data_IF_627017812116
#
_entry.id   IF_627017812116
#
_cell.length_a   1.000
_cell.length_b   1.000
_cell.length_c   1.000
_cell.angle_alpha   90.00
_cell.angle_beta   90.00
_cell.angle_gamma   90.00
#
_symmetry.space_group_name_H-M   'P 1'
#
loop_
_entity.id
_entity.type
_entity.pdbx_description
1 polymer ?
#
# COMPACT_ATOMS: atom_id res chain seq x y z
N UNK A 1 -2.09 17.19 25.30
CA UNK A 1 -1.93 17.63 23.66
C UNK A 1 -2.41 15.98 22.55
N UNK A 2 -3.01 15.83 22.17
CA UNK A 2 -3.95 14.47 22.27
C UNK A 2 -2.99 14.19 20.97
N UNK A 3 -2.50 12.71 20.48
CA UNK A 3 -1.87 11.62 20.02
C UNK A 3 -2.96 11.52 19.01
N UNK A 4 -3.45 11.83 17.86
CA UNK A 4 -4.66 11.67 16.92
C UNK A 4 -3.79 10.71 16.11
N UNK A 5 -3.60 9.21 16.52
CA UNK A 5 -3.20 8.17 16.25
C UNK A 5 -4.55 7.49 15.27
N UNK A 6 -4.08 7.62 13.76
CA UNK A 6 -4.86 7.42 13.06
C UNK A 6 -5.42 6.13 12.80
N UNK A 7 -6.85 6.06 13.60
CA UNK A 7 -7.85 4.67 13.24
C UNK A 7 -7.64 3.75 12.23
N UNK A 8 -6.72 3.70 11.93
CA UNK A 8 -6.71 2.19 11.17
C UNK A 8 -6.90 1.13 11.61
N UNK A 9 -8.14 0.17 12.62
CA UNK A 9 -7.71 -0.91 13.08
C UNK A 9 -7.16 -1.75 12.61
N UNK A 10 -6.73 -2.54 13.70
CA UNK A 10 -5.50 -3.34 13.80
C UNK A 10 -5.75 -4.75 12.77
N UNK A 11 -5.88 -4.90 11.46
CA UNK A 11 -6.51 -5.82 10.78
C UNK A 11 -5.34 -6.97 10.19
N UNK A 12 -5.44 -7.97 11.67
CA UNK A 12 -4.81 -9.09 11.04
C UNK A 12 -5.56 -10.48 10.37
N UNK A 13 -5.42 -10.75 8.89
CA UNK A 13 -5.10 -11.55 7.98
C UNK A 13 -4.07 -12.41 8.03
N UNK A 14 -3.81 -13.74 8.13
CA UNK A 14 -2.78 -14.28 8.01
C UNK A 14 -2.91 -15.00 6.75
N UNK A 15 -4.22 -15.36 6.38
CA UNK A 15 -4.46 -16.12 5.14
C UNK A 15 -4.55 -15.11 4.05
N UNK A 16 -4.61 -13.89 4.13
CA UNK A 16 -4.59 -12.82 2.93
C UNK A 16 -4.07 -12.81 1.97
N UNK A 17 -3.87 -13.65 0.66
CA UNK A 17 -3.50 -13.21 -0.39
C UNK A 17 -2.98 -12.74 -1.59
N UNK A 18 -4.41 -12.17 -2.00
CA UNK A 18 -4.55 -11.00 -3.00
C UNK A 18 -5.77 -9.66 -2.54
N UNK A 19 -5.22 -8.48 -2.17
CA UNK A 19 -5.55 -7.19 -1.70
C UNK A 19 -5.27 -6.39 -2.96
N UNK A 20 -6.43 -5.92 -2.99
CA UNK A 20 -6.49 -4.53 -3.79
C UNK A 20 -7.10 -3.13 -3.46
N UNK A 21 -6.53 -2.25 -3.11
CA UNK A 21 -6.42 -0.89 -2.71
C UNK A 21 -6.04 0.07 -3.92
N UNK A 22 -6.37 -0.55 -5.29
CA UNK A 22 -6.51 0.92 -5.93
C UNK A 22 -7.31 1.46 -5.75
N UNK A 23 -7.22 2.96 -6.30
CA UNK A 23 -8.23 4.49 -6.30
C UNK A 23 -8.11 4.72 -4.59
N UNK A 24 -7.82 3.98 -3.32
CA UNK A 24 -7.81 4.24 -2.61
C UNK A 24 -6.88 5.34 -1.94
N UNK A 25 -7.31 6.62 -2.43
CA UNK A 25 -6.47 7.92 -2.32
C UNK A 25 -6.16 8.62 -0.61
N UNK A 26 -6.71 8.00 0.16
CA UNK A 26 -6.33 7.96 1.69
C UNK A 26 -5.04 7.18 2.06
N UNK A 27 -4.91 5.81 1.55
CA UNK A 27 -4.03 4.87 1.52
C UNK A 27 -2.59 5.99 1.55
N UNK A 28 -1.16 5.42 2.85
CA UNK A 28 -0.07 6.00 3.08
C UNK A 28 0.84 5.08 3.35
N UNK A 29 1.94 5.51 2.93
CA UNK A 29 3.21 4.68 3.30
C UNK A 29 3.12 3.84 4.81
N UNK A 30 2.38 5.03 5.93
CA UNK A 30 2.27 4.23 7.01
C UNK A 30 1.16 3.02 7.29
N UNK A 31 0.54 3.80 7.07
CA UNK A 31 -0.76 2.37 6.51
C UNK A 31 -0.49 1.32 5.64
N UNK A 32 0.26 1.24 4.35
CA UNK A 32 0.66 -0.15 3.80
C UNK A 32 1.94 -0.41 4.72
N UNK A 33 2.67 0.04 5.52
CA UNK A 33 3.60 -0.52 6.10
C UNK A 33 2.69 -1.65 7.17
N UNK A 34 1.91 -0.84 7.82
CA UNK A 34 1.60 -1.85 9.11
C UNK A 34 0.47 -2.69 8.72
N UNK A 35 -0.56 -2.58 7.19
CA UNK A 35 -0.78 -3.77 7.03
C UNK A 35 0.13 -4.70 6.62
N UNK A 36 1.43 -4.69 5.78
CA UNK A 36 2.15 -5.65 5.29
C UNK A 36 2.78 -6.30 6.71
N UNK A 37 3.50 -5.60 7.60
CA UNK A 37 3.52 -6.23 9.19
C UNK A 37 2.71 -7.31 9.42
N UNK A 38 1.21 -7.09 9.10
CA UNK A 38 0.53 -7.69 10.13
C UNK A 38 -0.22 -9.00 9.16
N UNK A 39 -0.16 -8.24 7.12
CA UNK A 39 -0.15 -9.54 6.47
C UNK A 39 0.80 -10.50 6.03
N UNK A 40 1.57 -10.88 6.20
CA UNK A 40 2.56 -11.63 5.73
C UNK A 40 2.17 -12.68 4.86
N UNK A 41 1.07 -12.77 4.19
CA UNK A 41 0.95 -13.67 2.99
C UNK A 41 0.78 -13.24 1.72
N UNK A 42 0.44 -11.94 1.73
CA UNK A 42 0.39 -11.36 0.36
C UNK A 42 1.12 -11.93 -0.24
N UNK A 43 0.71 -12.00 -1.53
CA UNK A 43 0.77 -12.79 -2.76
C UNK A 43 1.10 -11.62 -3.90
N UNK A 44 -0.34 -11.22 -3.82
CA UNK A 44 -0.86 -10.30 -4.65
C UNK A 44 -1.20 -8.62 -4.36
N UNK A 45 -0.62 -7.71 -4.43
CA UNK A 45 -1.10 -6.07 -4.20
C UNK A 45 -1.06 -5.52 -5.44
N UNK A 46 -2.22 -4.84 -5.24
CA UNK A 46 -2.77 -3.69 -6.32
C UNK A 46 -2.93 -2.47 -5.49
N UNK A 47 -1.95 -1.30 -5.97
CA UNK A 47 -1.81 0.05 -5.68
C UNK A 47 -2.03 0.94 -5.93
N UNK A 48 -2.61 0.63 -7.79
CA UNK A 48 -2.99 1.78 -8.99
C UNK A 48 -3.80 3.01 -8.30
N UNK A 49 -3.17 4.23 -8.60
CA UNK A 49 -3.69 5.63 -8.74
C UNK A 49 -3.69 5.89 -7.00
N UNK A 50 -2.89 5.72 -6.04
CA UNK A 50 -2.62 5.81 -4.92
C UNK A 50 -1.55 6.92 -4.37
N UNK A 51 -2.12 8.58 -4.77
CA UNK A 51 -0.83 8.89 -4.55
C UNK A 51 -0.09 9.55 -3.87
N UNK A 52 -0.65 9.41 -2.70
CA UNK A 52 0.16 9.26 -1.35
C UNK A 52 0.86 8.21 -1.05
N UNK A 53 1.47 7.17 -1.73
CA UNK A 53 2.22 5.99 -1.53
C UNK A 53 3.85 6.83 -2.64
N UNK A 54 4.96 6.39 -1.78
CA UNK A 54 5.89 6.69 -2.08
C UNK A 54 7.13 5.86 -2.52
N UNK A 55 8.27 5.83 -2.79
CA UNK A 55 9.38 4.60 -3.39
C UNK A 55 9.92 4.29 -2.04
N UNK A 56 9.55 4.87 -1.17
CA UNK A 56 10.37 4.76 0.52
C UNK A 56 9.33 3.81 1.41
N UNK A 57 8.32 4.15 0.72
CA UNK A 57 6.99 3.19 1.72
C UNK A 57 6.83 1.57 0.75
N UNK A 58 7.00 2.14 -0.54
CA UNK A 58 7.51 0.82 -1.62
C UNK A 58 7.95 0.06 -0.72
N UNK A 59 9.73 0.45 -0.62
CA UNK A 59 10.65 0.04 0.01
C UNK A 59 10.23 -1.04 1.32
N UNK A 60 9.86 -0.26 2.06
CA UNK A 60 9.58 -0.60 3.51
C UNK A 60 8.66 -1.75 3.24
N UNK A 61 7.64 -1.63 2.82
CA UNK A 61 6.40 -2.82 2.29
C UNK A 61 7.00 -4.00 2.04
N UNK A 62 7.77 -3.86 0.96
CA UNK A 62 8.46 -5.23 0.62
C UNK A 62 9.24 -5.99 1.19
N UNK A 63 9.56 -5.37 2.37
CA UNK A 63 10.78 -5.85 3.86
C UNK A 63 10.10 -6.81 4.22
N UNK A 64 8.02 -6.50 4.51
CA UNK A 64 7.37 -8.04 5.49
C UNK A 64 6.88 -8.36 4.50
N UNK A 65 6.95 -8.25 2.94
CA UNK A 65 5.87 -9.34 2.39
C UNK A 65 6.54 -10.42 1.37
N UNK A 66 7.20 -11.28 2.30
CA UNK A 66 8.54 -12.21 2.02
C UNK A 66 7.58 -13.25 1.13
N UNK A 67 6.20 -13.41 0.81
CA UNK A 67 5.59 -13.65 -0.39
C UNK A 67 4.74 -13.16 -1.51
N UNK A 68 5.10 -11.98 -1.67
CA UNK A 68 4.68 -11.12 -2.82
C UNK A 68 5.41 -11.50 -3.99
N UNK A 69 4.44 -11.80 -5.18
CA UNK A 69 4.41 -12.27 -6.46
C UNK A 69 4.14 -11.46 -7.11
N UNK A 70 3.26 -10.53 -6.79
CA UNK A 70 2.72 -9.53 -7.75
C UNK A 70 2.80 -8.60 -7.35
N UNK A 71 2.93 -7.24 -7.42
CA UNK A 71 3.13 -6.07 -6.98
C UNK A 71 2.49 -4.99 -8.66
N UNK A 72 1.09 -4.24 -8.56
CA UNK A 72 0.48 -3.37 -9.48
C UNK A 72 0.32 -1.70 -8.93
N UNK A 73 1.54 -1.02 -9.55
CA UNK A 73 1.61 0.23 -9.29
C UNK A 73 1.41 1.39 -10.62
N UNK A 74 0.20 1.75 -10.74
CA UNK A 74 0.03 2.70 -12.00
C UNK A 74 -0.16 3.69 -11.45
N UNK A 75 0.25 5.31 -12.27
CA UNK A 75 0.33 6.84 -11.65
C UNK A 75 -0.22 7.24 -12.91
N UNK A 76 -0.92 8.44 -12.24
CA UNK A 76 -1.93 9.12 -13.30
C UNK A 76 -1.04 9.82 -14.23
N UNK A 77 -1.19 9.52 -15.99
CA UNK A 77 -0.28 9.98 -16.55
C UNK A 77 -1.09 11.57 -17.22
N UNK A 78 -0.86 12.87 -16.70
CA UNK A 78 -1.36 14.19 -17.04
C UNK A 78 -1.17 14.24 -18.59
N UNK A 79 -2.20 14.54 -19.34
CA UNK A 79 -1.41 14.76 -20.79
C UNK A 79 -0.82 15.87 -21.48
N UNK A 80 -0.24 16.76 -20.55
CA UNK A 80 0.11 17.62 -20.55
C UNK A 80 1.71 18.59 -21.20
N UNK A 81 2.28 17.64 -21.58
CA UNK A 81 3.36 17.59 -22.06
C UNK A 81 3.91 16.82 -23.70
N UNK A 82 2.49 17.46 -24.40
CA UNK A 82 2.32 17.49 -25.65
C UNK A 82 2.54 19.04 -26.33
N UNK A 83 3.57 19.75 -25.64
CA UNK A 83 3.51 21.09 -26.65
C UNK A 83 4.74 21.19 -27.58
#
# INVERSE_FOLDING_TARGET
>A
MAARESQMSTFSFLELQHLNLSLCRQVTDAGISDLASKNPSIETLKMNFCNKITDSGIIELVKHLSRLKHLELRVYVTLYQAS
#
